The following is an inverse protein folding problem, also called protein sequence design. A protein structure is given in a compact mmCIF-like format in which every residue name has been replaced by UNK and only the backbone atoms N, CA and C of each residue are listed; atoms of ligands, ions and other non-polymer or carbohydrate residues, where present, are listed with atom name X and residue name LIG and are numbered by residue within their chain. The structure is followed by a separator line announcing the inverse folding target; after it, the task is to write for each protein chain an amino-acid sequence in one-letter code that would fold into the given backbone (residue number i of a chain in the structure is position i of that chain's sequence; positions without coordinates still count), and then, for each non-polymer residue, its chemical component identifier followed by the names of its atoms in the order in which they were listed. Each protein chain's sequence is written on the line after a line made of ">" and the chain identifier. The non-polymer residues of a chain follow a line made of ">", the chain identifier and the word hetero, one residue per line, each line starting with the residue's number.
data_IF_509673860281
#
_entry.id   IF_509673860281
#
_cell.length_a   1.000
_cell.length_b   1.000
_cell.length_c   1.000
_cell.angle_alpha   90.00
_cell.angle_beta   90.00
_cell.angle_gamma   90.00
#
_symmetry.space_group_name_H-M   'P 1'
#
loop_
_entity.id
_entity.type
_entity.pdbx_description
1 polymer ?
#
# COMPACT_ATOMS: atom_id res chain seq x y z
N UNK A 1 -29.10 25.15 4.91
CA UNK A 1 -27.71 24.72 6.28
C UNK A 1 -26.84 24.62 4.88
N UNK A 2 -26.43 25.41 4.66
CA UNK A 2 -25.01 26.00 3.57
C UNK A 2 -23.95 25.82 3.87
N UNK A 3 -23.46 24.74 3.97
CA UNK A 3 -21.92 24.74 4.53
C UNK A 3 -21.14 25.28 4.89
N UNK A 4 -20.94 25.77 5.77
CA UNK A 4 -20.00 26.71 6.66
C UNK A 4 -18.34 25.93 6.50
N UNK A 5 -18.21 24.64 6.74
CA UNK A 5 -17.30 23.41 5.84
C UNK A 5 -16.51 23.93 4.81
N UNK A 6 -16.90 24.35 4.11
CA UNK A 6 -16.44 24.80 2.41
C UNK A 6 -15.24 26.38 2.76
N UNK A 7 -16.03 27.34 3.72
CA UNK A 7 -15.76 29.07 3.13
C UNK A 7 -14.59 29.25 2.65
N UNK A 8 -13.48 28.27 3.15
CA UNK A 8 -11.82 28.49 3.00
C UNK A 8 -11.23 27.98 1.83
N UNK A 9 -11.01 28.56 1.19
CA UNK A 9 -10.01 27.56 -0.12
C UNK A 9 -8.57 26.98 0.77
N UNK A 10 -8.32 27.53 1.86
CA UNK A 10 -7.40 27.06 2.99
C UNK A 10 -7.64 25.34 3.16
N UNK A 11 -8.64 25.36 3.33
CA UNK A 11 -9.43 23.92 4.25
C UNK A 11 -9.48 22.46 3.06
N UNK A 12 -9.51 23.12 1.29
CA UNK A 12 -9.28 22.30 0.12
C UNK A 12 -7.78 21.51 0.33
N UNK A 13 -7.37 22.91 0.44
CA UNK A 13 -5.57 22.77 0.35
C UNK A 13 -5.03 21.50 1.33
N UNK A 14 -5.67 21.79 2.75
CA UNK A 14 -5.44 20.76 3.70
C UNK A 14 -5.42 19.53 3.42
N UNK A 15 -7.03 19.27 3.16
CA UNK A 15 -7.65 18.41 2.55
C UNK A 15 -6.27 17.27 1.86
N UNK A 16 -6.42 18.10 -0.06
CA UNK A 16 -5.28 17.76 -0.57
C UNK A 16 -4.37 16.88 -0.10
N UNK A 17 -3.57 17.43 0.98
CA UNK A 17 -2.21 17.31 1.62
C UNK A 17 -2.75 16.33 2.36
N UNK A 18 -3.47 16.08 3.09
CA UNK A 18 -3.41 14.66 3.99
C UNK A 18 -4.04 13.75 2.72
N UNK A 19 -4.92 13.74 2.12
CA UNK A 19 -5.32 12.59 1.04
C UNK A 19 -4.27 11.94 0.28
N UNK A 20 -2.80 13.18 -0.04
CA UNK A 20 -2.12 12.40 -0.82
C UNK A 20 -1.29 11.76 -0.02
N UNK A 21 -1.16 12.26 1.25
CA UNK A 21 -0.14 11.60 2.33
C UNK A 21 -0.87 10.03 2.12
N UNK A 22 -2.07 9.79 3.23
CA UNK A 22 -2.50 9.00 3.26
C UNK A 22 -2.33 8.21 2.12
N UNK A 23 -2.75 8.42 0.84
CA UNK A 23 -2.07 7.79 -0.53
C UNK A 23 -1.11 7.18 -0.64
N UNK A 24 0.18 8.14 -0.31
CA UNK A 24 1.42 7.52 0.01
C UNK A 24 1.91 6.69 0.88
N UNK A 25 1.20 6.63 2.24
CA UNK A 25 1.34 5.75 3.07
C UNK A 25 0.32 4.13 2.83
N UNK A 26 -0.41 4.38 2.24
CA UNK A 26 -1.32 2.78 1.49
C UNK A 26 -0.58 2.49 0.73
N UNK A 27 -0.35 3.39 -0.70
CA UNK A 27 0.54 2.34 -1.38
C UNK A 27 2.25 2.23 -1.15
N UNK A 28 2.66 2.96 -0.42
CA UNK A 28 3.92 2.26 -0.32
C UNK A 28 4.12 1.32 0.90
N UNK A 29 3.31 1.39 2.20
CA UNK A 29 3.45 0.65 3.22
C UNK A 29 2.79 -0.63 3.08
N UNK A 30 1.50 -0.78 2.44
CA UNK A 30 0.72 -2.07 2.36
C UNK A 30 1.45 -3.02 1.06
N UNK A 31 1.58 -2.73 0.31
CA UNK A 31 2.64 -3.16 -0.70
C UNK A 31 4.05 -4.02 -0.69
N UNK A 32 4.13 -3.51 0.38
CA UNK A 32 5.78 -2.80 0.61
C UNK A 32 5.46 -4.69 1.59
N UNK A 33 4.62 -4.24 2.76
CA UNK A 33 4.20 -5.62 3.50
C UNK A 33 4.16 -6.79 3.16
N UNK A 34 3.07 -6.71 2.16
CA UNK A 34 2.77 -7.71 1.51
C UNK A 34 3.36 -8.22 0.65
N UNK A 35 4.17 -7.89 -0.04
CA UNK A 35 5.83 -8.59 -1.01
C UNK A 35 7.00 -9.22 0.17
N UNK A 36 7.40 -8.70 1.09
CA UNK A 36 7.78 -9.67 2.00
C UNK A 36 7.34 -10.64 2.52
N UNK A 37 5.92 -10.30 2.38
CA UNK A 37 5.31 -11.95 3.00
C UNK A 37 5.15 -13.25 1.88
N UNK A 38 4.93 -12.54 1.19
CA UNK A 38 5.10 -12.96 -0.63
C UNK A 38 6.10 -13.60 -0.95
N UNK A 39 7.30 -12.76 -0.59
CA UNK A 39 9.15 -13.33 -0.61
C UNK A 39 8.92 -14.36 0.38
N UNK A 40 9.00 -14.12 1.76
CA UNK A 40 9.49 -15.72 2.55
C UNK A 40 8.71 -16.71 1.87
N UNK A 41 7.41 -16.09 1.67
CA UNK A 41 6.26 -17.90 1.33
C UNK A 41 7.17 -18.66 -0.17
N UNK A 42 7.33 -17.34 -1.10
CA UNK A 42 8.01 -18.34 -1.97
C UNK A 42 9.92 -18.80 -1.88
N UNK A 43 10.76 -18.33 -0.42
CA UNK A 43 11.21 -19.14 -0.53
C UNK A 43 11.44 -20.31 0.68
N UNK A 44 10.42 -20.51 1.22
CA UNK A 44 9.54 -22.05 1.62
C UNK A 44 9.28 -22.95 0.86
N UNK A 45 8.18 -22.46 -0.70
CA UNK A 45 8.03 -22.86 -1.22
C UNK A 45 8.72 -23.46 -2.38
N UNK A 46 10.28 -23.13 -2.76
CA UNK A 46 11.46 -23.15 -3.04
C UNK A 46 11.81 -24.33 -2.44
N UNK A 47 12.12 -24.29 -1.16
CA UNK A 47 12.68 -24.86 -0.07
C UNK A 47 11.80 -26.26 -0.31
N UNK A 48 10.93 -26.35 -0.49
CA UNK A 48 10.30 -27.37 -0.29
C UNK A 48 10.16 -27.98 -1.36
N UNK A 49 10.38 -27.44 -2.56
CA UNK A 49 10.18 -28.00 -4.47
C UNK A 49 11.46 -28.54 -4.08
N UNK A 50 13.01 -28.09 -3.70
CA UNK A 50 13.87 -28.75 -3.88
C UNK A 50 14.12 -29.60 -2.80
N UNK A 51 13.64 -30.03 -1.81
CA UNK A 51 13.61 -31.11 -1.34
C UNK A 51 12.56 -32.55 -1.43
N UNK A 52 11.91 -32.41 -2.60
CA UNK A 52 10.67 -32.99 -3.36
C UNK A 52 12.00 -33.34 -4.65
N UNK A 53 12.45 -32.49 -5.56
CA UNK A 53 13.20 -32.79 -6.17
C UNK A 53 14.06 -33.76 -5.57
N UNK A 54 15.06 -33.61 -4.57
CA UNK A 54 15.67 -34.35 -3.74
C UNK A 54 15.21 -35.57 -3.73
N UNK A 55 14.24 -35.83 -3.23
CA UNK A 55 13.41 -36.94 -3.04
C UNK A 55 13.25 -38.07 -4.30
N UNK A 56 13.03 -37.55 -4.98
CA UNK A 56 12.79 -37.82 -6.40
C UNK A 56 13.94 -38.57 -7.13
N UNK A 57 15.18 -37.90 -6.96
CA UNK A 57 16.09 -38.54 -7.58
C UNK A 57 16.78 -39.04 -6.91
N UNK A 58 16.57 -39.36 -5.33
CA UNK A 58 16.89 -40.34 -4.68
C UNK A 58 16.21 -41.88 -4.73
N UNK A 59 14.90 -41.29 -5.00
CA UNK A 59 14.12 -42.97 -5.82
C UNK A 59 14.26 -43.17 -6.77
N UNK A 60 14.70 -42.27 -7.99
CA UNK A 60 15.19 -43.06 -9.49
C UNK A 60 16.45 -43.63 -9.16
N UNK A 61 17.58 -43.22 -8.27
CA UNK A 61 18.98 -44.08 -8.13
C UNK A 61 18.62 -44.98 -7.77
N UNK A 62 17.53 -45.32 -6.18
CA UNK A 62 17.06 -46.43 -5.80
C UNK A 62 16.45 -47.80 -6.93
N UNK A 63 15.44 -47.39 -7.74
CA UNK A 63 14.64 -47.78 -8.21
C UNK A 63 15.99 -47.92 -9.56
N UNK A 64 16.89 -47.33 -9.78
CA UNK A 64 17.84 -47.78 -10.71
C UNK A 64 18.66 -49.13 -10.70
N UNK A 65 19.35 -48.89 -9.08
CA UNK A 65 19.94 -49.89 -8.48
C UNK A 65 19.12 -51.72 -8.29
N UNK A 66 17.51 -51.32 -8.15
CA UNK A 66 16.65 -52.43 -7.85
C UNK A 66 16.71 -53.24 -9.35
N UNK A 67 16.50 -52.37 -10.26
CA UNK A 67 16.58 -52.48 -11.73
C UNK A 67 18.13 -53.33 -12.01
N UNK A 68 18.64 -53.00 -11.70
CA UNK A 68 20.14 -53.44 -11.65
C UNK A 68 20.86 -54.88 -10.67
N UNK A 69 19.93 -55.41 -9.47
CA UNK A 69 19.51 -56.50 -9.10
C UNK A 69 18.71 -57.50 -10.15
N UNK A 70 17.66 -57.17 -10.27
CA UNK A 70 16.55 -57.99 -10.69
C UNK A 70 17.44 -58.36 -12.34
N UNK A 71 17.98 -57.76 -12.84
CA UNK A 71 18.51 -58.00 -13.75
C UNK A 71 19.66 -59.32 -13.98
N UNK A 72 19.95 -59.03 -12.70
CA UNK A 72 21.38 -60.71 -12.45
C UNK A 72 20.46 -61.63 -12.61
N UNK A 73 20.69 -62.80 -13.33
CA UNK A 73 20.46 -64.27 -13.29
C UNK A 73 20.76 -65.30 -12.30
N UNK A 74 20.93 -64.71 -10.39
CA UNK A 74 21.33 -65.43 -9.76
C UNK A 74 20.34 -64.87 -8.34
N UNK A 75 18.65 -64.55 -9.10
CA UNK A 75 17.72 -64.18 -7.94
C UNK A 75 16.45 -64.93 -7.87
N UNK A 76 15.73 -65.57 -6.76
CA UNK A 76 14.82 -66.21 -6.78
C UNK A 76 14.02 -65.28 -7.56
N UNK A 77 12.64 -65.98 -8.11
CA UNK A 77 11.14 -65.31 -8.61
C UNK A 77 10.83 -64.75 -7.57
N UNK A 78 10.71 -64.80 -6.15
CA UNK A 78 10.46 -64.08 -5.00
C UNK A 78 10.73 -62.84 -4.58
N UNK A 79 12.21 -63.35 -4.49
CA UNK A 79 12.68 -61.86 -4.65
C UNK A 79 12.80 -61.05 -5.79
N UNK A 80 12.91 -61.74 -6.74
CA UNK A 80 12.13 -60.86 -8.33
C UNK A 80 10.89 -59.92 -8.29
N UNK A 81 9.73 -60.88 -7.60
CA UNK A 81 8.70 -59.74 -7.56
C UNK A 81 8.48 -58.73 -6.44
N UNK A 82 9.45 -59.22 -4.99
CA UNK A 82 9.49 -57.77 -4.61
C UNK A 82 10.66 -56.43 -4.46
N UNK A 83 11.48 -56.93 -5.62
CA UNK A 83 12.02 -56.30 -6.22
C UNK A 83 11.41 -54.98 -7.20
N UNK A 84 10.32 -56.15 -7.80
CA UNK A 84 9.42 -54.89 -8.97
C UNK A 84 8.50 -54.16 -8.16
N UNK A 85 7.92 -54.91 -6.98
CA UNK A 85 6.91 -53.84 -6.13
C UNK A 85 7.21 -52.59 -6.03
N UNK A 86 8.81 -53.01 -5.41
CA UNK A 86 9.35 -51.85 -4.64
C UNK A 86 9.59 -50.64 -5.73
N UNK A 87 10.45 -50.88 -6.77
CA UNK A 87 10.20 -50.37 -7.78
C UNK A 87 8.67 -49.55 -8.73
N UNK A 88 8.02 -50.17 -8.29
CA UNK A 88 6.03 -49.64 -8.68
C UNK A 88 6.04 -48.47 -7.48
N UNK A 89 6.39 -48.98 -6.83
CA UNK A 89 6.05 -48.26 -5.58
C UNK A 89 6.65 -46.85 -5.27
N UNK A 90 7.96 -46.87 -5.23
CA UNK A 90 9.05 -45.76 -6.23
C UNK A 90 8.66 -44.68 -7.12
N UNK A 91 8.14 -45.55 -8.22
CA UNK A 91 7.93 -44.82 -9.15
C UNK A 91 6.34 -43.79 -9.36
N UNK A 92 5.29 -44.60 -8.48
CA UNK A 92 4.23 -43.74 -8.19
C UNK A 92 4.39 -42.62 -7.18
N UNK A 93 5.26 -42.97 -6.10
CA UNK A 93 5.85 -41.95 -5.24
C UNK A 93 6.41 -40.72 -6.17
N UNK A 94 7.14 -40.47 -7.33
CA UNK A 94 7.87 -39.93 -7.86
C UNK A 94 6.99 -39.04 -8.70
N UNK A 95 5.68 -40.50 -8.99
CA UNK A 95 4.71 -39.34 -10.48
C UNK A 95 3.81 -38.46 -8.95
N UNK A 96 3.77 -38.83 -7.53
CA UNK A 96 2.82 -37.80 -6.81
C UNK A 96 3.45 -36.93 -6.42
N UNK A 97 5.20 -36.99 -5.74
CA UNK A 97 6.16 -35.99 -6.26
C UNK A 97 6.01 -34.86 -7.18
N UNK A 98 5.86 -35.46 -8.41
CA UNK A 98 6.03 -34.45 -9.52
C UNK A 98 4.88 -33.33 -9.63
N UNK A 99 3.54 -34.04 -9.36
CA UNK A 99 2.25 -33.07 -9.37
C UNK A 99 2.52 -32.29 -8.13
N UNK A 100 2.94 -32.62 -7.02
CA UNK A 100 3.09 -32.09 -6.11
C UNK A 100 3.80 -30.72 -6.25
N UNK A 101 4.94 -31.12 -7.21
CA UNK A 101 6.03 -30.33 -7.69
C UNK A 101 5.50 -28.92 -8.07
N UNK A 102 4.71 -29.62 -9.41
CA UNK A 102 4.10 -28.51 -10.33
C UNK A 102 2.66 -27.55 -9.76
N UNK A 103 1.85 -28.08 -8.95
CA UNK A 103 1.49 -27.43 -8.14
C UNK A 103 1.60 -26.43 -7.29
N UNK A 104 2.83 -26.37 -6.65
CA UNK A 104 3.95 -25.93 -5.70
C UNK A 104 4.43 -24.26 -6.94
N UNK A 105 4.99 -24.87 -8.37
CA UNK A 105 5.23 -24.00 -8.79
C UNK A 105 4.14 -22.98 -9.71
N UNK A 106 2.16 -23.55 -9.96
CA UNK A 106 1.97 -22.98 -10.25
C UNK A 106 1.59 -21.34 -8.79
N UNK A 107 1.70 -22.02 -7.70
CA UNK A 107 1.74 -21.06 -7.14
C UNK A 107 2.38 -20.03 -6.66
N UNK A 108 3.80 -20.71 -6.94
CA UNK A 108 5.21 -19.52 -6.94
C UNK A 108 4.45 -18.51 -7.82
N UNK A 109 4.16 -18.96 -9.48
CA UNK A 109 4.14 -18.09 -10.68
C UNK A 109 2.83 -16.84 -10.10
N UNK A 110 1.45 -17.56 -9.87
CA UNK A 110 0.27 -16.43 -9.14
C UNK A 110 0.79 -15.48 -8.14
N UNK A 111 1.62 -15.94 -7.22
CA UNK A 111 2.07 -14.88 -6.21
C UNK A 111 2.82 -13.78 -6.80
N UNK A 112 4.39 -14.50 -7.90
CA UNK A 112 5.10 -13.41 -8.55
C UNK A 112 3.79 -12.74 -9.53
N UNK A 113 3.30 -12.94 -10.35
CA UNK A 113 1.88 -12.29 -10.82
C UNK A 113 1.49 -10.92 -9.51
N UNK A 114 1.00 -11.33 -8.09
CA UNK A 114 0.45 -10.29 -7.49
C UNK A 114 1.62 -9.64 -7.18
N UNK A 115 2.90 -9.83 -6.79
CA UNK A 115 4.43 -8.85 -6.34
C UNK A 115 4.10 -7.95 -7.65
N UNK A 116 3.89 -8.46 -9.50
CA UNK A 116 4.03 -7.20 -10.12
C UNK A 116 3.27 -6.30 -9.97
N UNK A 117 1.67 -6.82 -9.60
CA UNK A 117 0.71 -5.67 -9.53
C UNK A 117 1.15 -4.96 -8.77
N UNK A 118 1.24 -5.03 -7.40
CA UNK A 118 1.69 -4.36 -6.76
C UNK A 118 2.85 -3.17 -7.11
N UNK A 119 4.04 -4.00 -7.31
CA UNK A 119 5.03 -2.83 -8.12
C UNK A 119 4.38 -1.94 -9.13
N UNK A 120 3.52 -1.74 -10.23
CA UNK A 120 2.59 -1.42 -10.64
C UNK A 120 1.90 -0.07 -10.14
N UNK A 121 1.20 -0.54 -9.24
CA UNK A 121 0.37 0.05 -8.07
C UNK A 121 1.24 1.45 -7.17
N UNK A 122 2.59 0.90 -7.10
CA UNK A 122 3.28 1.52 -6.46
C UNK A 122 3.37 2.49 -7.43
N UNK A 123 4.34 2.21 -8.90
CA UNK A 123 4.96 3.13 -9.58
C UNK A 123 3.56 3.98 -10.37
N UNK A 124 2.64 4.23 -10.38
CA UNK A 124 1.47 4.89 -10.97
C UNK A 124 0.73 5.95 -9.63
N UNK A 125 0.75 5.41 -8.51
CA UNK A 125 0.13 6.28 -6.94
C UNK A 125 0.95 6.85 -6.54
N UNK A 126 2.08 6.46 -6.37
CA UNK A 126 3.00 6.95 -5.43
C UNK A 126 3.49 8.69 -6.19
N UNK A 127 3.45 8.82 -7.50
CA UNK A 127 3.73 10.14 -7.94
C UNK A 127 3.00 10.81 -8.14
N UNK A 128 1.80 10.18 -8.13
CA UNK A 128 0.40 11.02 -8.11
C UNK A 128 0.09 11.34 -6.55
N UNK A 129 0.44 10.54 -5.65
CA UNK A 129 0.67 10.95 -4.33
C UNK A 129 1.37 12.10 -3.99
N UNK A 130 2.71 11.94 -4.43
CA UNK A 130 3.32 12.88 -4.20
C UNK A 130 2.98 14.51 -5.33
N UNK A 131 2.50 14.60 -6.34
CA UNK A 131 2.14 15.73 -6.92
C UNK A 131 1.21 16.12 -6.22
N UNK A 132 0.35 15.33 -5.72
CA UNK A 132 -0.69 16.23 -4.95
C UNK A 132 -0.51 16.45 -3.44
N UNK A 133 0.28 16.22 -2.88
CA UNK A 133 1.16 17.01 -1.43
C UNK A 133 1.83 18.13 -2.38
N UNK A 134 2.60 18.03 -3.20
CA UNK A 134 3.57 19.11 -3.73
C UNK A 134 1.99 20.15 -3.89
N UNK A 135 1.21 19.86 -4.85
CA UNK A 135 0.24 20.60 -5.24
C UNK A 135 -0.51 21.40 -4.27
N UNK A 136 -0.84 20.91 -3.21
CA UNK A 136 -1.77 20.98 -2.40
C UNK A 136 -1.34 22.13 -1.41
N UNK A 137 0.39 21.50 -1.10
CA UNK A 137 1.84 22.50 -0.02
C UNK A 137 1.20 23.82 -0.98
N UNK A 138 2.19 24.07 -2.32
CA UNK A 138 1.84 25.04 -2.71
C UNK A 138 0.70 25.81 -2.90
N UNK A 139 -0.19 25.56 -3.29
CA UNK A 139 -2.03 25.91 -2.97
C UNK A 139 -2.48 26.55 -1.95
N UNK A 140 -2.21 25.93 -0.80
CA UNK A 140 -2.31 26.08 0.70
C UNK A 140 -1.48 27.72 1.16
N UNK A 141 -0.02 27.43 1.08
CA UNK A 141 0.70 28.74 1.22
C UNK A 141 -0.07 29.80 0.27
N UNK A 142 -0.57 29.91 -1.07
CA UNK A 142 -0.85 30.99 -1.77
C UNK A 142 -2.32 31.66 -1.15
N UNK A 143 -3.39 30.51 -0.71
CA UNK A 143 -4.71 30.85 -0.37
C UNK A 143 -4.39 31.47 1.52
N UNK A 144 -2.92 31.02 2.18
CA UNK A 144 -3.29 31.62 3.14
C UNK A 144 -2.81 32.48 3.22
N UNK A 145 -1.40 33.28 2.44
CA UNK A 145 -1.18 34.71 2.10
C UNK A 145 -2.70 35.41 1.81
N UNK A 146 -3.12 35.04 1.35
CA UNK A 146 -4.91 36.00 0.56
C UNK A 146 -5.28 36.07 1.64
N UNK A 147 -5.44 35.14 2.36
CA UNK A 147 -6.40 35.05 3.12
C UNK A 147 -5.94 35.62 4.38
N UNK A 148 -4.64 35.91 4.72
CA UNK A 148 -4.50 36.54 5.98
C UNK A 148 -4.22 37.85 5.64
N UNK A 149 -4.19 38.36 4.00
CA UNK A 149 -4.21 39.91 3.74
C UNK A 149 -5.90 40.55 3.95
N UNK A 150 -6.61 39.61 2.85
CA UNK A 150 -8.25 39.72 3.52
C UNK A 150 -8.40 40.12 5.01
N UNK A 151 -7.69 39.15 5.83
CA UNK A 151 -8.26 39.13 7.13
C UNK A 151 -7.74 40.68 7.79
N UNK A 152 -6.66 41.02 7.25
CA UNK A 152 -5.95 42.16 7.84
C UNK A 152 -6.51 43.86 7.20
N UNK A 153 -7.13 43.62 6.16
CA UNK A 153 -7.94 44.43 5.47
C UNK A 153 -9.31 44.80 6.50
N UNK A 154 -9.98 43.66 6.65
CA UNK A 154 -11.31 43.32 7.17
C UNK A 154 -10.90 43.68 8.81
N UNK A 155 -10.37 43.52 9.04
CA UNK A 155 -9.68 44.47 10.55
C UNK A 155 -9.58 46.05 10.54
N UNK A 156 -8.74 46.25 9.53
CA UNK A 156 -8.43 47.70 9.14
C UNK A 156 -9.92 48.26 9.10
N UNK A 157 -10.67 47.91 8.30
CA UNK A 157 -12.04 48.33 7.68
C UNK A 157 -12.92 48.06 9.13
N UNK A 158 -12.89 47.37 10.40
CA UNK A 158 -13.71 47.42 11.44
C UNK A 158 -13.27 48.17 12.18
N UNK A 159 -11.85 48.54 12.29
CA UNK A 159 -11.22 49.49 13.30
C UNK A 159 -11.69 51.00 12.72
N UNK A 160 -12.03 51.29 11.78
CA UNK A 160 -11.97 52.36 11.02
C UNK A 160 -13.78 52.79 11.08
N UNK A 161 -14.58 51.70 11.08
CA UNK A 161 -16.08 51.74 10.99
C UNK A 161 -16.14 52.15 12.99
N UNK A 162 -15.21 51.70 13.67
CA UNK A 162 -15.37 51.87 15.26
C UNK A 162 -15.09 53.65 15.47
N UNK A 163 -14.00 53.48 14.56
CA UNK A 163 -13.44 54.99 14.80
C UNK A 163 -14.68 55.88 14.47
N UNK A 164 -15.12 55.48 13.40
CA UNK A 164 -15.74 56.59 12.93
C UNK A 164 -17.68 56.47 14.04
N UNK A 165 -17.85 55.69 14.25
CA UNK A 165 -19.07 55.80 15.00
C UNK A 165 -18.90 56.17 16.75
N UNK A 166 -17.41 55.92 17.14
CA UNK A 166 -16.97 56.90 18.26
C UNK A 166 -16.91 58.04 18.05
N UNK A 167 -16.50 58.61 16.90
CA UNK A 167 -16.06 60.42 16.81
C UNK A 167 -18.12 60.57 16.53
N UNK A 168 -18.86 59.80 15.46
CA UNK A 168 -20.39 59.67 15.72
C UNK A 168 -20.70 60.32 16.85
N UNK A 169 -20.78 59.38 18.00
CA UNK A 169 -21.19 59.12 19.28
C UNK A 169 -20.35 60.37 19.94
N UNK A 170 -19.48 60.71 20.14
CA UNK A 170 -18.96 62.20 20.68
C UNK A 170 -19.41 63.15 20.08
N UNK A 171 -20.01 63.46 19.22
CA UNK A 171 -20.65 64.76 18.57
C UNK A 171 -21.75 65.03 18.63
N UNK A 172 -22.52 63.83 18.69
CA UNK A 172 -23.84 63.79 19.47
C UNK A 172 -24.18 64.31 20.99
N UNK A 173 -22.69 63.88 21.36
CA UNK A 173 -22.50 63.89 22.40
C UNK A 173 -22.53 65.23 22.83
N UNK A 174 -21.85 66.07 22.34
CA UNK A 174 -21.27 67.54 22.11
C UNK A 174 -22.22 68.45 21.96
N UNK A 175 -23.19 67.85 20.80
CA UNK A 175 -24.56 68.70 20.89
C UNK A 175 -25.41 68.63 21.30
N UNK A 176 -25.62 67.55 22.25
CA UNK A 176 -26.49 67.23 23.51
C UNK A 176 -26.31 68.71 24.63
N UNK A 177 -25.29 68.58 24.75
CA UNK A 177 -24.40 69.51 26.12
C UNK A 177 -24.37 70.98 25.69
N UNK A 178 -24.30 71.33 24.15
CA UNK A 178 -24.44 72.87 23.76
C UNK A 178 -26.01 73.26 23.58
N UNK A 179 -27.32 72.20 23.69
CA UNK A 179 -28.41 72.75 23.86
C UNK A 179 -29.07 72.66 24.80
N UNK A 180 -28.25 72.23 26.14
CA UNK A 180 -28.72 72.24 27.55
C UNK A 180 -28.23 73.78 28.02
N UNK A 181 -27.57 74.53 27.97
CA UNK A 181 -26.31 75.73 28.09
C UNK A 181 -27.26 76.43 27.80
N UNK A 182 -28.89 77.03 28.56
CA UNK A 182 -28.86 78.25 28.37
C UNK A 182 -28.61 79.98 28.18
N UNK A 183 -27.88 80.73 27.72
CA UNK A 183 -27.61 81.97 27.94
C UNK A 183 -28.49 82.51 29.52
#
# INVERSE_FOLDING_TARGET
>A
MESSFFSGSENLYKYLVSIGILMLVLTIYYPLKEKQSLEILKIELLRELKTIEYSVTKNESKAIALSKKVNKNQISENQKSEYLQEIKAKQIENEINKIKADAKLEEIETRNNYIIYYNIIIWIFAPLGLFLVIYGFLNWRKSKKNDDEKATIEKNLLKLTLEKQTRENLRDLDNQNNEDTPS
#
